data_IF_814676126886
#
_entry.id   IF_814676126886
#
_cell.length_a   1.000
_cell.length_b   1.000
_cell.length_c   1.000
_cell.angle_alpha   90.00
_cell.angle_beta   90.00
_cell.angle_gamma   90.00
#
_symmetry.space_group_name_H-M   'P 1'
#
loop_
_entity.id
_entity.type
_entity.pdbx_description
1 polymer ?
#
# COMPACT_ATOMS: atom_id res chain seq x y z
N UNK A 1 -1.30 -44.02 66.92
CA UNK A 1 -2.59 -44.25 67.41
C UNK A 1 -2.78 -42.76 67.71
N UNK A 2 -3.91 -42.38 67.79
CA UNK A 2 -5.44 -42.95 67.11
C UNK A 2 -5.87 -42.65 65.42
N UNK A 3 -6.95 -43.70 64.95
CA UNK A 3 -7.42 -43.67 64.08
C UNK A 3 -9.09 -43.08 64.88
N UNK A 4 -9.20 -41.83 63.93
CA UNK A 4 -10.38 -41.29 64.20
C UNK A 4 -11.47 -40.77 62.70
N UNK A 5 -12.29 -41.20 63.02
CA UNK A 5 -13.69 -40.53 62.44
C UNK A 5 -13.76 -39.99 60.73
N UNK A 6 -13.95 -41.20 59.92
CA UNK A 6 -14.85 -41.73 58.53
C UNK A 6 -16.33 -42.37 59.13
N UNK A 7 -16.87 -41.48 59.35
CA UNK A 7 -18.42 -41.94 59.56
C UNK A 7 -19.16 -40.50 59.98
N UNK A 8 -19.86 -39.92 59.29
CA UNK A 8 -20.94 -38.85 59.96
C UNK A 8 -21.57 -38.02 58.51
N UNK A 9 -21.71 -38.59 57.03
CA UNK A 9 -22.25 -38.38 56.38
C UNK A 9 -23.38 -38.92 55.87
N UNK A 10 -23.70 -40.23 56.17
CA UNK A 10 -24.40 -41.27 55.69
C UNK A 10 -25.74 -41.14 56.30
N UNK A 11 -26.45 -40.44 57.20
CA UNK A 11 -27.37 -40.99 58.32
C UNK A 11 -28.65 -39.25 57.91
N UNK A 12 -28.15 -38.87 57.16
CA UNK A 12 -29.16 -37.62 56.77
C UNK A 12 -30.18 -37.69 55.87
N UNK A 13 -29.21 -38.78 55.13
CA UNK A 13 -30.38 -39.17 53.56
C UNK A 13 -31.56 -40.47 53.60
N UNK A 14 -31.72 -40.71 54.63
CA UNK A 14 -32.62 -42.02 54.82
C UNK A 14 -33.75 -41.56 54.89
N UNK A 15 -34.38 -40.31 55.23
CA UNK A 15 -35.75 -39.74 55.36
C UNK A 15 -36.23 -38.21 54.74
N UNK A 16 -35.56 -38.32 53.94
CA UNK A 16 -35.97 -37.42 53.00
C UNK A 16 -36.77 -37.84 51.92
N UNK A 17 -38.25 -37.03 51.38
CA UNK A 17 -39.30 -37.55 50.62
C UNK A 17 -37.95 -37.29 49.27
N UNK A 18 -38.69 -38.27 48.39
CA UNK A 18 -38.22 -38.33 47.05
C UNK A 18 -38.26 -37.07 46.47
N UNK A 19 -38.69 -36.06 46.47
CA UNK A 19 -38.77 -35.29 45.69
C UNK A 19 -37.82 -34.24 45.89
N UNK A 20 -37.52 -34.29 47.32
CA UNK A 20 -36.41 -33.58 48.34
C UNK A 20 -34.76 -34.04 47.41
N UNK A 21 -34.84 -35.52 47.50
CA UNK A 21 -33.91 -36.21 47.38
C UNK A 21 -33.12 -35.81 45.90
N UNK A 22 -34.11 -35.66 45.02
CA UNK A 22 -34.01 -35.57 43.49
C UNK A 22 -33.38 -33.99 43.63
N UNK A 23 -34.61 -33.36 43.93
CA UNK A 23 -33.83 -31.57 44.21
C UNK A 23 -32.72 -31.51 44.40
N UNK A 24 -32.10 -32.07 45.50
CA UNK A 24 -30.71 -32.18 46.08
C UNK A 24 -29.36 -32.60 45.68
N UNK A 25 -30.20 -33.60 44.12
CA UNK A 25 -29.38 -34.58 43.46
C UNK A 25 -29.00 -33.39 41.74
N UNK A 26 -30.12 -32.63 41.59
CA UNK A 26 -29.84 -31.83 40.68
C UNK A 26 -29.30 -30.66 40.90
N UNK A 27 -29.40 -30.07 42.03
CA UNK A 27 -28.46 -29.32 42.70
C UNK A 27 -26.99 -29.06 42.91
N UNK A 28 -26.45 -30.41 43.43
CA UNK A 28 -25.23 -31.12 43.46
C UNK A 28 -24.98 -31.55 42.11
N UNK A 29 -25.24 -31.55 41.13
CA UNK A 29 -25.64 -31.80 38.99
C UNK A 29 -25.40 -30.28 38.70
N UNK A 30 -25.74 -29.32 38.62
CA UNK A 30 -25.55 -28.05 38.70
C UNK A 30 -24.52 -27.49 39.16
N UNK A 31 -24.32 -27.62 40.46
CA UNK A 31 -22.95 -27.03 41.07
C UNK A 31 -21.84 -27.65 40.55
N UNK A 32 -21.74 -28.66 40.44
CA UNK A 32 -20.67 -29.89 40.02
C UNK A 32 -20.23 -29.28 38.58
N UNK A 33 -21.40 -28.92 37.40
CA UNK A 33 -21.29 -28.78 36.59
C UNK A 33 -20.38 -26.89 36.41
N UNK A 34 -21.09 -26.11 37.49
CA UNK A 34 -20.37 -24.86 37.46
C UNK A 34 -19.58 -24.44 37.93
N UNK A 35 -18.13 -25.90 38.85
CA UNK A 35 -17.34 -25.62 39.62
C UNK A 35 -16.09 -26.26 38.47
N UNK A 36 -16.85 -27.05 37.34
CA UNK A 36 -15.94 -27.39 36.13
C UNK A 36 -15.92 -27.07 35.33
N UNK A 37 -17.26 -26.28 34.84
CA UNK A 37 -16.70 -24.86 33.80
C UNK A 37 -15.95 -23.60 34.42
N UNK A 38 -15.73 -23.32 35.92
CA UNK A 38 -15.03 -22.28 36.44
C UNK A 38 -13.69 -22.88 36.04
N UNK A 39 -13.58 -24.30 36.66
CA UNK A 39 -12.04 -24.84 36.24
C UNK A 39 -11.35 -24.54 35.16
N UNK A 40 -12.42 -25.46 33.61
CA UNK A 40 -12.02 -25.20 32.51
C UNK A 40 -11.34 -23.96 31.93
N UNK A 41 -12.20 -22.95 32.63
CA UNK A 41 -11.95 -21.05 32.11
C UNK A 41 -10.98 -20.72 32.76
N UNK A 42 -10.45 -20.90 34.28
CA UNK A 42 -8.98 -20.99 35.32
C UNK A 42 -8.24 -21.47 34.28
N UNK A 43 -8.14 -22.94 33.89
CA UNK A 43 -7.18 -23.39 33.32
C UNK A 43 -6.62 -23.02 31.45
N UNK A 44 -7.60 -22.73 30.48
CA UNK A 44 -7.35 -22.04 29.12
C UNK A 44 -6.76 -20.70 29.53
N UNK A 45 -7.15 -19.47 30.69
CA UNK A 45 -6.53 -18.44 31.27
C UNK A 45 -5.46 -18.72 31.93
N UNK A 46 -4.89 -19.65 32.29
CA UNK A 46 -3.66 -20.21 33.29
C UNK A 46 -2.33 -20.78 31.93
N UNK A 47 -3.05 -21.01 30.17
CA UNK A 47 -2.58 -21.65 29.68
C UNK A 47 -2.14 -20.19 28.27
N UNK A 48 -3.02 -19.67 28.11
CA UNK A 48 -3.49 -19.24 26.90
C UNK A 48 -2.80 -17.56 27.24
N UNK A 49 -2.91 -17.57 28.50
CA UNK A 49 -2.29 -16.02 28.75
C UNK A 49 -0.88 -16.06 28.52
N UNK A 50 0.25 -16.85 29.66
CA UNK A 50 1.25 -16.64 29.02
C UNK A 50 1.91 -17.05 27.77
N UNK A 51 1.00 -18.07 26.85
CA UNK A 51 1.28 -18.07 25.64
C UNK A 51 1.01 -17.03 24.68
N UNK A 52 0.25 -16.03 24.65
CA UNK A 52 0.09 -14.66 24.41
C UNK A 52 0.70 -14.11 24.66
N UNK A 53 1.22 -13.75 26.11
CA UNK A 53 2.20 -12.93 26.47
C UNK A 53 4.17 -12.51 25.21
N UNK A 54 4.58 -14.64 25.52
CA UNK A 54 5.44 -14.85 24.64
C UNK A 54 5.00 -14.67 23.00
N UNK A 55 4.08 -15.10 22.62
CA UNK A 55 4.15 -14.70 20.78
C UNK A 55 3.61 -12.60 20.76
N UNK A 56 3.32 -12.24 21.75
CA UNK A 56 3.35 -11.04 22.01
C UNK A 56 4.76 -10.36 22.15
N UNK A 57 5.83 -10.70 23.20
CA UNK A 57 7.11 -10.43 23.46
C UNK A 57 8.15 -11.45 21.84
N UNK A 58 7.84 -11.84 21.17
CA UNK A 58 8.49 -12.64 20.28
C UNK A 58 8.21 -11.75 19.03
N UNK A 59 6.84 -10.81 18.65
CA UNK A 59 6.11 -9.97 17.72
C UNK A 59 6.85 -8.57 17.92
N UNK A 60 7.07 -8.59 19.32
CA UNK A 60 8.24 -6.85 19.78
C UNK A 60 9.89 -7.15 19.38
N UNK A 61 10.03 -8.33 19.51
CA UNK A 61 11.11 -8.54 19.45
C UNK A 61 11.38 -8.59 17.71
N UNK A 62 11.24 -9.20 16.89
CA UNK A 62 10.80 -9.29 15.92
C UNK A 62 10.56 -8.05 15.33
N UNK A 63 9.77 -7.32 15.55
CA UNK A 63 9.66 -5.58 15.11
C UNK A 63 10.80 -4.89 15.71
N UNK A 64 11.38 -4.94 16.65
CA UNK A 64 12.37 -4.06 17.38
C UNK A 64 13.12 -4.49 16.52
N UNK A 65 14.09 -5.48 16.22
CA UNK A 65 14.89 -5.98 15.19
C UNK A 65 14.69 -6.05 13.78
N UNK A 66 13.83 -5.71 13.28
CA UNK A 66 13.48 -5.64 12.03
C UNK A 66 11.71 -5.00 11.62
N UNK A 67 11.70 -3.66 12.27
CA UNK A 67 10.24 -3.51 11.57
C UNK A 67 9.48 -2.93 10.41
N UNK A 68 10.70 -2.56 9.40
CA UNK A 68 9.96 -3.02 8.07
C UNK A 68 9.54 -4.40 7.59
N UNK A 69 10.60 -5.40 7.75
CA UNK A 69 10.45 -6.42 7.40
C UNK A 69 8.76 -6.98 7.90
N UNK A 70 8.58 -6.84 9.42
CA UNK A 70 7.43 -6.74 10.48
C UNK A 70 6.30 -6.02 9.30
N UNK A 71 6.38 -4.75 8.87
CA UNK A 71 5.19 -4.04 8.75
C UNK A 71 5.29 -4.32 6.83
N UNK A 72 5.84 -5.13 6.26
CA UNK A 72 6.20 -5.35 4.69
C UNK A 72 5.31 -7.00 5.46
N UNK A 73 5.59 -8.01 6.07
CA UNK A 73 4.50 -8.69 6.11
C UNK A 73 3.28 -8.35 6.70
N UNK A 74 2.80 -7.36 7.74
CA UNK A 74 1.07 -7.08 7.90
C UNK A 74 0.76 -6.42 6.58
N UNK A 75 1.60 -5.78 6.09
CA UNK A 75 0.79 -4.90 4.23
C UNK A 75 0.65 -6.10 3.65
N UNK A 76 1.55 -6.98 3.36
CA UNK A 76 1.05 -8.42 2.56
C UNK A 76 0.27 -9.47 3.03
N UNK A 77 0.20 -9.26 3.98
CA UNK A 77 -1.24 -10.25 4.38
C UNK A 77 -1.86 -9.69 4.24
N UNK A 78 -2.32 -8.11 4.59
CA UNK A 78 -3.69 -6.79 4.80
C UNK A 78 -4.62 -6.90 2.95
N UNK A 79 -3.01 -7.15 1.76
CA UNK A 79 -3.32 -7.18 0.81
C UNK A 79 -3.62 -8.46 0.01
N UNK A 80 -3.30 -9.72 0.82
CA UNK A 80 -3.79 -10.72 0.88
C UNK A 80 -5.48 -11.21 0.82
N UNK A 81 -6.10 -10.48 1.80
CA UNK A 81 -6.89 -10.28 2.29
C UNK A 81 -7.76 -9.30 1.74
N UNK A 82 -7.76 -8.45 0.58
CA UNK A 82 -8.10 -7.42 -0.36
C UNK A 82 -7.92 -8.41 -1.80
N UNK A 83 -7.13 -9.78 -1.49
CA UNK A 83 -7.13 -10.61 -3.13
C UNK A 83 -6.07 -9.93 -3.87
N UNK A 84 -5.22 -9.32 -3.21
CA UNK A 84 -3.83 -8.68 -3.47
C UNK A 84 -2.67 -9.80 -3.48
N UNK A 85 -2.06 -10.16 -4.51
CA UNK A 85 -0.96 -10.97 -4.42
C UNK A 85 0.21 -10.77 -5.02
N UNK A 86 1.31 -10.41 -4.83
CA UNK A 86 2.57 -10.69 -5.30
C UNK A 86 2.53 -11.50 -6.20
N UNK A 87 3.50 -10.87 -7.19
CA UNK A 87 3.70 -12.05 -8.46
C UNK A 87 5.12 -11.33 -9.28
N UNK A 88 5.89 -12.21 -10.07
CA UNK A 88 7.02 -11.58 -10.65
C UNK A 88 6.99 -12.14 -12.41
N UNK A 89 7.44 -11.57 -12.85
CA UNK A 89 7.35 -11.41 -14.55
C UNK A 89 8.89 -11.15 -15.11
N UNK A 90 9.57 -11.92 -15.96
CA UNK A 90 10.79 -12.54 -16.35
C UNK A 90 10.40 -11.22 -18.13
N UNK A 91 11.22 -10.18 -17.82
CA UNK A 91 11.42 -9.17 -18.75
C UNK A 91 12.41 -9.20 -19.59
N UNK A 92 13.13 -8.76 -20.94
CA UNK A 92 14.21 -8.42 -21.65
C UNK A 92 15.40 -8.36 -20.62
N UNK A 93 14.65 -7.51 -19.79
CA UNK A 93 15.74 -6.18 -18.47
C UNK A 93 15.66 -6.70 -17.18
N UNK A 94 15.30 -8.15 -17.20
CA UNK A 94 15.39 -8.94 -15.77
C UNK A 94 14.13 -8.74 -15.44
N UNK A 95 13.92 -9.52 -14.03
CA UNK A 95 12.75 -9.80 -13.23
C UNK A 95 11.90 -8.43 -12.91
N UNK A 96 10.33 -8.24 -13.21
CA UNK A 96 10.22 -7.50 -12.57
C UNK A 96 8.99 -7.94 -11.80
N UNK A 97 9.11 -7.54 -10.16
CA UNK A 97 7.93 -8.15 -9.42
C UNK A 97 7.16 -7.04 -9.40
N UNK A 98 5.24 -7.34 -9.40
CA UNK A 98 4.67 -6.77 -9.25
C UNK A 98 3.64 -7.26 -8.36
N UNK A 99 2.75 -6.34 -8.55
CA UNK A 99 1.28 -6.90 -6.73
C UNK A 99 -0.17 -6.68 -8.17
N UNK A 100 -0.94 -7.43 -8.10
CA UNK A 100 -2.00 -7.90 -8.75
C UNK A 100 -3.12 -7.87 -7.89
N UNK A 101 -4.74 -7.62 -8.16
CA UNK A 101 -5.76 -7.90 -7.53
C UNK A 101 -5.89 -9.37 -8.63
N UNK A 102 -6.81 -10.63 -7.64
CA UNK A 102 -6.72 -11.54 -8.35
C UNK A 102 -8.08 -12.02 -9.37
N UNK A 103 -8.40 -10.28 -10.16
CA UNK A 103 -9.56 -10.15 -10.96
C UNK A 103 -9.11 -11.17 -12.60
N UNK A 104 -10.60 -10.90 -12.61
CA UNK A 104 -11.32 -12.04 -13.59
C UNK A 104 -10.24 -11.40 -14.91
N UNK A 105 -10.14 -12.21 -15.71
CA UNK A 105 -9.99 -12.06 -17.41
C UNK A 105 -10.07 -11.10 -18.45
N UNK A 106 -11.32 -10.78 -18.10
CA UNK A 106 -12.41 -9.61 -19.27
C UNK A 106 -12.41 -8.10 -18.22
N UNK A 107 -11.73 -8.17 -17.23
CA UNK A 107 -11.72 -6.57 -16.77
C UNK A 107 -10.76 -5.73 -17.34
N UNK A 108 -11.06 -4.70 -17.19
CA UNK A 108 -10.52 -2.89 -18.08
C UNK A 108 -9.07 -2.86 -16.89
N UNK A 109 -7.72 -2.82 -17.30
CA UNK A 109 -6.59 -3.08 -16.70
C UNK A 109 -6.54 -1.27 -16.41
N UNK A 110 -6.19 -1.70 -14.75
CA UNK A 110 -5.37 -0.36 -14.40
C UNK A 110 -4.23 -0.49 -13.72
N UNK A 111 -3.24 -0.04 -14.45
CA UNK A 111 -1.79 0.03 -13.87
C UNK A 111 -1.52 1.14 -13.15
N UNK A 112 -0.85 1.01 -11.79
CA UNK A 112 -0.66 1.73 -10.52
C UNK A 112 0.81 1.90 -10.10
N UNK A 113 1.79 3.06 -10.90
CA UNK A 113 3.03 3.72 -10.80
C UNK A 113 3.71 3.97 -10.32
N UNK A 114 4.56 3.86 -9.09
CA UNK A 114 5.22 4.51 -8.11
C UNK A 114 6.20 5.64 -8.20
N UNK A 115 6.39 6.73 -7.51
CA UNK A 115 7.38 7.32 -7.68
C UNK A 115 8.63 6.87 -6.90
N UNK A 116 9.38 7.96 -6.29
CA UNK A 116 10.33 7.65 -5.33
C UNK A 116 10.14 7.18 -3.68
N UNK A 117 10.94 6.71 -3.26
CA UNK A 117 10.72 5.68 -2.33
C UNK A 117 10.12 4.56 -1.97
N UNK A 118 9.31 4.48 -1.45
CA UNK A 118 8.35 3.29 -0.65
C UNK A 118 8.02 2.08 -1.98
N UNK A 119 8.15 0.91 -2.31
CA UNK A 119 7.78 0.26 -3.43
C UNK A 119 6.25 0.17 -3.95
N UNK A 120 5.49 -0.66 -4.88
CA UNK A 120 4.54 -0.16 -5.56
C UNK A 120 3.27 -0.26 -4.57
N UNK A 121 3.47 -1.87 -3.65
CA UNK A 121 2.70 -2.61 -2.76
C UNK A 121 2.21 -1.43 -1.23
N UNK A 122 3.82 -0.60 -0.95
CA UNK A 122 3.25 0.43 0.24
C UNK A 122 2.78 1.69 -0.25
N UNK A 123 2.77 2.43 -1.59
CA UNK A 123 2.53 3.50 -1.78
C UNK A 123 1.12 3.43 -2.47
N UNK A 124 -0.04 1.70 -2.57
CA UNK A 124 -0.89 1.39 -3.61
C UNK A 124 -1.97 0.75 -2.44
N UNK A 125 -1.47 0.26 -1.36
CA UNK A 125 -2.00 -1.00 -0.57
C UNK A 125 -3.20 -0.52 -0.12
N UNK A 126 -3.74 0.60 0.48
CA UNK A 126 -5.37 0.83 0.52
C UNK A 126 -6.14 1.18 -0.57
N UNK A 127 -5.59 1.05 -2.09
CA UNK A 127 -6.79 1.29 -2.99
C UNK A 127 -6.93 0.56 -4.26
N UNK A 128 -5.70 -0.30 -4.06
CA UNK A 128 -5.63 -1.41 -5.08
C UNK A 128 -6.81 -2.48 -4.70
N UNK A 129 -7.32 -3.02 -3.55
CA UNK A 129 -8.58 -3.67 -3.44
C UNK A 129 -9.48 -3.27 -3.61
N UNK A 130 -9.75 -1.44 -2.98
CA UNK A 130 -11.19 -0.96 -3.98
C UNK A 130 -11.16 -0.77 -4.88
N UNK A 131 -10.33 -0.38 -5.66
CA UNK A 131 -10.02 -0.10 -7.08
C UNK A 131 -10.69 -1.85 -8.06
N UNK A 132 -9.90 -2.38 -7.18
CA UNK A 132 -10.06 -4.02 -7.59
C UNK A 132 -11.61 -4.57 -7.88
N UNK A 133 -12.44 -3.93 -6.72
CA UNK A 133 -14.01 -4.27 -6.25
C UNK A 133 -14.79 -3.30 -7.10
N UNK A 134 -14.51 -2.81 -7.98
CA UNK A 134 -14.89 -1.94 -8.83
C UNK A 134 -14.89 -2.01 -10.12
N UNK A 135 -14.84 -3.76 -10.19
CA UNK A 135 -14.91 -4.41 -11.24
C UNK A 135 -13.36 -3.97 -12.12
N UNK A 136 -12.55 -3.93 -12.21
CA UNK A 136 -10.88 -3.10 -12.70
C UNK A 136 -9.60 -4.61 -12.59
N UNK A 137 -9.28 -4.62 -13.04
CA UNK A 137 -7.55 -5.49 -13.21
C UNK A 137 -6.65 -4.78 -12.53
N UNK A 138 -6.46 -4.47 -11.66
CA UNK A 138 -5.43 -3.75 -10.83
C UNK A 138 -3.59 -4.43 -10.86
N UNK A 139 -3.23 -3.75 -11.53
CA UNK A 139 -1.06 -3.91 -11.52
C UNK A 139 -0.89 -3.31 -11.12
N UNK A 140 0.21 -3.11 -9.97
CA UNK A 140 1.00 -2.32 -9.53
C UNK A 140 2.39 -2.80 -9.60
N UNK A 141 3.56 -2.87 -10.73
CA UNK A 141 4.56 -3.04 -10.77
C UNK A 141 5.75 -2.44 -9.83
N UNK A 142 6.74 -3.17 -9.36
CA UNK A 142 7.98 -2.15 -8.97
C UNK A 142 9.17 -1.81 -10.32
N UNK A 143 9.09 -0.43 -10.25
CA UNK A 143 10.21 -0.52 -11.30
C UNK A 143 11.31 -1.03 -11.35
N UNK A 144 11.89 -1.02 -12.32
CA UNK A 144 13.36 -1.74 -12.49
C UNK A 144 14.67 -0.40 -11.07
N UNK A 145 15.13 -0.88 -10.33
CA UNK A 145 16.42 -0.92 -9.36
C UNK A 145 15.56 -0.50 -8.36
N UNK A 146 14.14 -1.03 -8.29
CA UNK A 146 13.33 -0.88 -6.77
C UNK A 146 13.05 -2.15 -6.04
N UNK A 147 12.85 -2.01 -4.67
CA UNK A 147 12.23 -3.18 -4.56
C UNK A 147 13.01 -4.61 -4.45
N UNK A 148 12.40 -5.66 -5.06
CA UNK A 148 12.59 -6.85 -5.28
C UNK A 148 12.51 -7.01 -6.58
N UNK A 149 12.33 -5.75 -7.36
CA UNK A 149 12.87 -6.08 -9.21
C UNK A 149 13.99 -6.04 -9.73
N UNK A 150 15.28 -6.11 -10.80
CA UNK A 150 16.25 -5.83 -10.83
C UNK A 150 16.79 -4.79 -11.16
N UNK A 151 18.32 -4.93 -10.26
CA UNK A 151 18.86 -3.86 -9.98
C UNK A 151 19.93 -4.14 -10.49
N UNK A 152 19.63 -3.39 -12.05
CA UNK A 152 20.89 -3.38 -12.87
C UNK A 152 21.59 -2.24 -12.73
N UNK A 153 22.79 -2.10 -12.84
CA UNK A 153 23.94 -1.49 -12.86
C UNK A 153 23.82 -0.72 -14.27
N UNK A 154 22.85 0.12 -14.81
CA UNK A 154 22.27 1.20 -15.66
C UNK A 154 21.83 2.43 -15.01
N UNK A 155 21.94 3.22 -15.88
CA UNK A 155 21.43 4.42 -15.94
C UNK A 155 19.39 4.08 -15.92
N UNK A 156 18.93 4.80 -14.81
CA UNK A 156 17.66 4.48 -14.74
C UNK A 156 17.25 6.16 -14.77
N UNK A 157 16.22 5.92 -15.83
CA UNK A 157 15.92 7.31 -16.27
C UNK A 157 14.47 7.30 -16.21
N UNK A 158 13.46 8.36 -16.27
CA UNK A 158 12.16 8.31 -16.51
C UNK A 158 11.64 7.67 -17.93
N UNK A 159 12.73 7.76 -18.72
CA UNK A 159 12.71 7.13 -20.29
C UNK A 159 12.72 5.36 -19.93
N UNK A 160 14.02 5.12 -19.57
CA UNK A 160 14.09 3.80 -19.16
C UNK A 160 13.12 3.06 -18.45
N UNK A 161 12.56 3.71 -17.44
CA UNK A 161 11.53 2.81 -16.17
C UNK A 161 9.67 3.03 -17.49
N UNK A 162 9.55 3.84 -18.81
CA UNK A 162 8.39 3.81 -19.45
C UNK A 162 8.93 2.81 -20.52
N UNK A 163 10.41 2.76 -21.13
CA UNK A 163 10.62 1.31 -21.64
C UNK A 163 10.24 0.08 -20.53
N UNK A 164 10.71 0.18 -19.58
CA UNK A 164 10.17 -1.90 -18.80
C UNK A 164 8.62 -1.69 -18.55
N UNK A 165 7.67 -0.50 -18.38
CA UNK A 165 6.71 -0.34 -18.26
C UNK A 165 6.02 -0.94 -19.78
N UNK A 166 6.41 -0.39 -20.95
CA UNK A 166 6.11 -1.01 -22.08
C UNK A 166 6.01 -2.26 -22.33
N UNK A 167 7.44 -3.10 -22.11
CA UNK A 167 7.44 -4.73 -21.81
C UNK A 167 6.80 -5.15 -21.08
N UNK A 168 6.70 -4.70 -19.79
CA UNK A 168 5.31 -5.11 -18.95
C UNK A 168 4.10 -5.41 -19.44
N UNK A 169 3.39 -4.00 -19.98
CA UNK A 169 2.27 -4.25 -20.58
C UNK A 169 1.71 -5.14 -21.82
N UNK A 170 3.22 -5.37 -22.39
CA UNK A 170 3.26 -6.67 -23.79
C UNK A 170 3.38 -7.75 -22.92
N UNK A 171 4.30 -7.95 -22.42
CA UNK A 171 4.10 -9.30 -21.49
C UNK A 171 2.87 -9.80 -20.87
N UNK A 172 1.99 -8.94 -20.53
CA UNK A 172 0.91 -9.05 -19.44
C UNK A 172 -0.21 -8.90 -20.73
N UNK A 173 -0.14 -8.81 -22.10
CA UNK A 173 -0.61 -8.52 -23.31
C UNK A 173 -2.12 -7.76 -22.96
N UNK A 174 -1.74 -6.72 -22.86
CA UNK A 174 -3.03 -5.48 -22.55
C UNK A 174 -2.73 -4.39 -23.47
N UNK A 175 -3.73 -5.01 -24.30
CA UNK A 175 -3.96 -3.63 -25.42
C UNK A 175 -3.76 -2.41 -25.27
N UNK A 176 -5.14 -2.25 -24.32
CA UNK A 176 -5.31 -0.82 -23.33
C UNK A 176 -5.40 -0.71 -21.88
N UNK A 177 -4.90 0.50 -21.41
CA UNK A 177 -4.82 0.45 -20.25
C UNK A 177 -4.93 1.59 -19.58
N UNK A 178 -5.68 1.35 -18.35
CA UNK A 178 -5.21 2.99 -17.73
C UNK A 178 -4.45 3.00 -16.74
N UNK A 179 -3.51 4.39 -16.95
CA UNK A 179 -2.65 4.87 -15.72
C UNK A 179 -2.71 5.80 -14.56
N UNK A 180 -2.28 5.29 -13.75
CA UNK A 180 -1.99 6.29 -12.48
C UNK A 180 -0.94 5.80 -12.06
N UNK A 181 0.12 7.59 -12.34
CA UNK A 181 1.26 7.42 -12.01
C UNK A 181 1.59 8.94 -10.66
N UNK A 182 2.11 8.02 -9.80
CA UNK A 182 2.07 9.02 -8.48
C UNK A 182 3.95 9.69 -8.22
N UNK A 183 4.00 10.40 -8.33
CA UNK A 183 5.49 11.18 -7.78
C UNK A 183 6.05 11.44 -9.38
N UNK A 184 7.42 11.04 -9.64
CA UNK A 184 8.11 10.74 -10.72
C UNK A 184 7.56 9.25 -11.70
N UNK A 185 6.46 8.19 -10.81
CA UNK A 185 6.02 7.10 -11.38
C UNK A 185 4.60 7.87 -12.47
N UNK A 186 4.00 9.86 -12.17
CA UNK A 186 3.59 10.29 -13.06
C UNK A 186 4.15 10.82 -14.26
N UNK A 187 5.47 11.03 -13.99
CA UNK A 187 6.54 11.20 -15.49
C UNK A 187 6.51 9.85 -16.45
N UNK A 188 7.08 9.12 -15.63
CA UNK A 188 6.64 7.50 -16.43
C UNK A 188 5.73 7.27 -17.28
N UNK A 189 4.23 7.63 -16.01
CA UNK A 189 2.94 7.49 -17.11
C UNK A 189 3.11 8.55 -18.13
N UNK A 190 3.63 9.47 -17.80
CA UNK A 190 3.17 10.98 -19.22
C UNK A 190 4.01 10.24 -20.24
N UNK A 191 5.19 10.12 -19.95
CA UNK A 191 6.14 9.72 -20.98
C UNK A 191 5.68 8.51 -22.00
N UNK A 192 5.78 7.46 -21.15
CA UNK A 192 4.68 6.52 -21.62
C UNK A 192 3.32 7.13 -23.16
N UNK A 193 2.85 7.75 -22.13
CA UNK A 193 1.34 8.01 -23.04
C UNK A 193 1.36 8.55 -24.22
N UNK A 194 2.64 9.54 -23.80
CA UNK A 194 3.29 10.42 -25.06
C UNK A 194 3.86 9.81 -26.39
N UNK A 195 4.50 8.43 -26.32
CA UNK A 195 5.29 7.45 -27.35
C UNK A 195 3.92 6.71 -27.35
N UNK A 196 3.01 6.05 -26.26
CA UNK A 196 2.13 5.13 -27.12
C UNK A 196 0.52 5.35 -26.82
N UNK A 197 0.28 6.82 -27.27
CA UNK A 197 -1.03 7.30 -27.20
C UNK A 197 -2.19 6.54 -27.37
N UNK A 198 -2.40 5.05 -28.18
CA UNK A 198 -3.37 4.52 -28.38
C UNK A 198 -3.27 3.29 -27.89
N UNK A 199 -2.82 2.89 -26.97
CA UNK A 199 -2.69 1.91 -25.68
C UNK A 199 -3.12 2.63 -24.63
N UNK A 200 -3.24 3.90 -24.44
CA UNK A 200 -3.53 4.38 -23.14
C UNK A 200 -5.27 5.19 -23.49
N UNK A 201 -5.84 4.17 -22.31
CA UNK A 201 -7.42 4.88 -22.25
C UNK A 201 -7.79 5.99 -21.13
N UNK A 202 -7.16 6.10 -20.02
CA UNK A 202 -7.14 7.24 -19.15
C UNK A 202 -5.37 6.99 -18.81
N UNK A 203 -5.14 8.44 -18.59
CA UNK A 203 -4.33 9.03 -17.48
C UNK A 203 -4.17 10.01 -16.83
N UNK A 204 -4.02 9.70 -15.62
CA UNK A 204 -4.09 10.28 -14.47
C UNK A 204 -2.61 10.26 -13.19
N UNK A 205 -2.39 11.36 -13.17
CA UNK A 205 -0.96 12.04 -12.79
C UNK A 205 -1.37 12.54 -11.41
N UNK A 206 -0.82 12.15 -10.42
CA UNK A 206 -0.82 12.34 -8.82
C UNK A 206 0.00 12.63 -8.41
N UNK A 207 0.15 13.78 -7.83
CA UNK A 207 1.18 14.41 -7.26
C UNK A 207 2.63 14.66 -7.90
N UNK A 208 2.22 14.53 -9.34
CA UNK A 208 3.64 14.17 -10.16
C UNK A 208 3.25 14.59 -11.52
N UNK A 209 4.39 14.89 -12.39
CA UNK A 209 4.32 14.98 -13.98
C UNK A 209 5.09 16.55 -13.98
N UNK A 210 5.64 16.42 -14.99
CA UNK A 210 6.36 17.66 -15.30
C UNK A 210 6.91 18.61 -14.29
N UNK A 211 7.84 18.24 -13.29
CA UNK A 211 8.33 18.98 -12.26
C UNK A 211 8.80 20.25 -12.64
N UNK A 212 10.14 19.91 -13.57
CA UNK A 212 10.87 21.12 -14.13
C UNK A 212 12.01 20.86 -13.27
N UNK A 213 12.84 21.85 -14.37
CA UNK A 213 14.37 22.02 -13.58
C UNK A 213 14.85 21.86 -12.17
N UNK A 214 14.06 23.24 -11.78
CA UNK A 214 14.20 23.72 -10.35
C UNK A 214 13.07 23.14 -9.55
N UNK A 215 12.09 22.26 -9.65
CA UNK A 215 11.79 21.93 -8.68
C UNK A 215 12.20 20.16 -8.47
N UNK A 216 12.91 19.51 -9.75
CA UNK A 216 13.94 18.30 -9.58
C UNK A 216 15.57 18.30 -8.44
N UNK A 217 15.88 19.99 -8.80
CA UNK A 217 16.81 20.15 -7.82
C UNK A 217 16.45 19.96 -6.72
N UNK A 218 14.91 20.85 -5.96
CA UNK A 218 14.67 20.84 -4.62
C UNK A 218 14.05 19.13 -4.43
N UNK A 219 13.63 18.38 -5.42
CA UNK A 219 13.56 17.25 -4.98
C UNK A 219 14.40 16.54 -4.75
N UNK A 220 15.73 16.34 -5.08
CA UNK A 220 17.10 15.97 -5.00
C UNK A 220 17.28 16.27 -3.39
N UNK A 221 17.35 17.62 -3.13
CA UNK A 221 17.68 17.77 -1.83
C UNK A 221 16.68 17.16 -0.59
N UNK A 222 15.33 17.33 -1.21
CA UNK A 222 14.41 16.85 0.21
C UNK A 222 13.80 15.46 -0.04
N UNK A 223 13.95 14.63 -1.04
CA UNK A 223 13.20 13.48 -1.25
C UNK A 223 14.58 12.29 -1.15
N UNK A 224 15.68 12.96 -0.97
CA UNK A 224 16.76 11.92 -1.03
C UNK A 224 18.14 12.16 0.54
N UNK A 225 17.15 11.45 1.28
CA UNK A 225 17.51 11.90 2.90
C UNK A 225 19.08 11.32 3.15
N UNK A 226 19.97 12.05 3.69
CA UNK A 226 21.08 11.86 3.68
C UNK A 226 21.30 11.34 5.18
N UNK A 227 20.25 11.47 6.39
CA UNK A 227 20.22 11.28 7.86
C UNK A 227 19.31 11.09 8.12
N UNK A 228 19.35 10.38 9.32
CA UNK A 228 17.88 10.24 9.83
C UNK A 228 17.30 11.08 9.97
N UNK A 229 17.80 12.54 10.93
CA UNK A 229 16.75 13.78 10.82
C UNK A 229 16.41 14.32 9.49
N UNK A 230 17.17 14.15 8.33
CA UNK A 230 16.01 14.69 7.10
C UNK A 230 15.00 13.97 6.51
N UNK A 231 15.10 12.65 6.97
CA UNK A 231 13.96 11.74 6.78
C UNK A 231 12.72 11.81 7.60
N UNK A 232 13.16 12.19 9.03
CA UNK A 232 11.77 12.60 9.94
C UNK A 232 11.51 13.72 9.20
N UNK A 233 12.51 14.69 9.00
CA UNK A 233 11.89 15.87 8.10
C UNK A 233 10.57 16.19 6.66
N UNK A 234 11.59 14.98 5.96
CA UNK A 234 11.19 14.61 5.03
C UNK A 234 9.74 13.63 5.26
N UNK A 235 9.88 12.67 5.54
CA UNK A 235 8.15 12.02 6.40
C UNK A 235 7.27 13.77 6.30
N UNK A 236 7.71 14.15 7.70
CA UNK A 236 6.80 15.59 8.01
C UNK A 236 6.27 16.40 6.76
N UNK A 237 7.09 16.83 6.16
CA UNK A 237 6.94 17.37 5.11
C UNK A 237 5.57 17.12 3.91
N UNK A 238 6.37 15.87 3.48
CA UNK A 238 5.67 14.86 2.93
C UNK A 238 3.68 14.71 3.08
N UNK A 239 3.43 14.29 4.60
CA UNK A 239 2.48 13.92 4.98
C UNK A 239 1.82 15.63 5.60
N UNK A 240 0.11 15.20 5.60
CA UNK A 240 -0.41 16.67 5.84
C UNK A 240 -0.58 15.99 7.69
N UNK A 241 -0.79 14.72 7.61
CA UNK A 241 -1.15 14.44 9.32
C UNK A 241 -0.40 13.17 9.67
N UNK A 242 0.94 13.03 10.14
CA UNK A 242 2.02 11.67 9.84
C UNK A 242 1.71 11.15 11.65
N UNK A 243 1.21 10.49 11.29
CA UNK A 243 1.35 9.53 12.69
C UNK A 243 2.93 9.40 13.31
N UNK A 244 2.96 9.56 14.89
CA UNK A 244 4.20 9.75 15.38
C UNK A 244 4.80 8.34 15.60
N UNK A 245 6.10 8.25 14.65
CA UNK A 245 6.88 7.30 14.66
C UNK A 245 8.27 7.08 15.64
N UNK A 246 8.67 6.66 16.10
CA UNK A 246 10.03 6.16 16.97
C UNK A 246 11.37 6.68 15.91
N UNK A 247 12.51 6.77 16.08
CA UNK A 247 13.28 7.49 16.09
C UNK A 247 14.32 6.18 15.28
N UNK A 248 14.10 5.26 16.10
CA UNK A 248 14.49 3.68 15.45
C UNK A 248 14.22 3.27 14.26
N UNK A 249 12.91 3.34 13.77
CA UNK A 249 12.13 3.54 12.56
C UNK A 249 12.79 4.30 11.67
N UNK A 250 13.20 5.29 12.02
CA UNK A 250 13.86 6.07 10.42
C UNK A 250 15.21 5.95 10.33
N UNK A 251 16.03 5.45 11.67
CA UNK A 251 16.69 4.66 11.46
C UNK A 251 17.24 3.44 10.38
N UNK A 252 16.30 2.25 10.41
CA UNK A 252 16.07 1.22 9.44
C UNK A 252 15.83 1.90 8.44
N UNK A 253 14.41 2.89 7.81
CA UNK A 253 14.43 2.96 6.44
C UNK A 253 15.55 3.64 5.87
N UNK A 254 16.39 4.07 6.56
CA UNK A 254 17.44 4.92 5.69
C UNK A 254 18.40 3.03 5.50
N UNK A 255 18.67 2.55 6.24
CA UNK A 255 19.46 1.12 5.59
C UNK A 255 18.62 0.96 4.84
N UNK A 256 17.45 0.47 4.51
CA UNK A 256 16.73 0.06 3.42
C UNK A 256 16.51 0.97 2.44
N UNK A 257 16.78 2.28 2.13
CA UNK A 257 16.45 3.33 1.21
C UNK A 257 17.61 3.05 0.57
N UNK A 258 19.02 2.58 1.15
CA UNK A 258 20.50 2.94 0.79
C UNK A 258 20.09 1.93 -0.92
N UNK A 259 19.98 0.55 -0.71
CA UNK A 259 19.58 -0.02 -2.31
C UNK A 259 18.80 0.24 -3.36
N UNK A 260 17.83 1.58 -3.34
CA UNK A 260 17.12 1.73 -4.07
C UNK A 260 17.76 3.52 -4.67
N UNK A 261 18.42 3.74 -3.74
CA UNK A 261 19.43 5.10 -3.59
C UNK A 261 19.70 5.52 -5.02
N UNK A 262 20.18 4.76 -5.76
CA UNK A 262 21.09 4.72 -6.94
C UNK A 262 19.99 5.12 -8.06
N UNK A 263 18.74 4.25 -8.38
CA UNK A 263 17.90 4.87 -9.38
C UNK A 263 16.84 5.64 -9.14
N UNK A 264 17.13 6.22 -7.71
CA UNK A 264 15.87 7.67 -7.27
C UNK A 264 16.91 8.79 -8.02
N UNK A 265 18.20 8.56 -7.82
CA UNK A 265 19.20 9.88 -8.28
C UNK A 265 19.41 9.78 -9.14
N UNK A 266 19.29 8.63 -10.23
CA UNK A 266 19.48 8.89 -11.68
C UNK A 266 18.05 9.47 -12.15
N UNK A 267 16.73 9.12 -11.83
CA UNK A 267 15.73 8.95 -12.31
C UNK A 267 15.77 10.71 -11.93
N UNK A 268 15.62 11.37 -11.12
CA UNK A 268 16.01 12.62 -10.82
C UNK A 268 16.70 13.18 -11.54
N UNK A 269 17.57 12.35 -11.76
CA UNK A 269 19.00 13.75 -13.01
C UNK A 269 18.31 13.30 -14.55
N UNK A 270 17.14 12.50 -14.44
CA UNK A 270 17.38 12.45 -16.05
C UNK A 270 15.78 13.22 -16.20
N UNK A 271 15.51 14.14 -15.21
CA UNK A 271 14.05 14.91 -15.57
C UNK A 271 14.31 16.15 -16.55
N UNK A 272 15.27 16.49 -16.30
CA UNK A 272 14.82 17.54 -17.65
C UNK A 272 15.16 17.38 -18.69
N UNK A 273 16.00 16.28 -19.20
CA UNK A 273 15.66 15.34 -20.50
C UNK A 273 14.76 15.09 -21.00
N UNK A 274 14.05 14.06 -20.04
CA UNK A 274 12.83 13.26 -20.05
C UNK A 274 11.97 14.55 -20.32
N UNK A 275 11.36 14.75 -19.39
CA UNK A 275 10.56 15.86 -19.54
C UNK A 275 10.42 17.45 -21.12
N UNK A 276 11.77 17.29 -21.52
CA UNK A 276 11.98 17.84 -22.92
C UNK A 276 11.11 17.11 -23.88
N UNK A 277 11.22 15.82 -23.99
CA UNK A 277 10.87 14.69 -24.84
C UNK A 277 9.35 14.67 -24.56
N UNK A 278 8.55 14.74 -23.58
CA UNK A 278 7.65 14.58 -23.08
C UNK A 278 6.84 15.91 -23.84
N UNK A 279 7.41 16.97 -23.20
CA UNK A 279 6.92 18.26 -23.71
C UNK A 279 6.77 18.84 -25.18
N UNK A 280 7.75 17.59 -25.78
CA UNK A 280 7.53 18.18 -27.62
C UNK A 280 7.10 16.94 -28.19
N UNK A 281 6.21 16.24 -27.01
CA UNK A 281 4.80 15.05 -27.78
C UNK A 281 3.34 15.25 -27.65
N UNK A 282 3.82 16.66 -25.92
CA UNK A 282 2.58 16.59 -25.72
C UNK A 282 0.78 16.53 -26.55
N UNK A 283 1.66 16.98 -27.46
CA UNK A 283 0.11 16.95 -28.71
C UNK A 283 -0.18 15.72 -29.25
N UNK A 284 0.68 14.33 -28.97
CA UNK A 284 -0.20 13.49 -29.50
C UNK A 284 -1.20 12.99 -28.42
N UNK A 285 -1.33 13.61 -26.93
CA UNK A 285 -2.29 12.98 -25.96
C UNK A 285 -3.22 13.73 -25.83
N UNK A 286 -3.73 14.89 -26.94
CA UNK A 286 -4.04 16.16 -26.52
C UNK A 286 -5.68 15.60 -26.46
N UNK A 287 -6.42 14.24 -27.11
CA UNK A 287 -7.45 13.99 -26.85
C UNK A 287 -7.80 12.99 -25.53
N UNK A 288 -6.49 12.31 -24.93
CA UNK A 288 -6.42 11.33 -23.86
C UNK A 288 -7.04 12.32 -22.88
N UNK A 289 -8.02 11.31 -22.32
CA UNK A 289 -8.95 11.55 -21.14
C UNK A 289 -7.89 11.57 -20.28
N UNK A 290 -6.96 13.25 -19.17
CA UNK A 290 -6.13 12.86 -18.18
C UNK A 290 -7.15 13.85 -16.92
N UNK A 291 -6.28 13.25 -15.95
CA UNK A 291 -7.11 13.71 -14.39
C UNK A 291 -5.48 14.25 -13.79
N UNK A 292 -5.48 15.25 -13.32
CA UNK A 292 -4.12 15.64 -12.69
C UNK A 292 -4.94 15.77 -11.28
N UNK A 293 -4.25 15.13 -10.34
CA UNK A 293 -4.41 15.25 -8.88
C UNK A 293 -3.10 15.33 -7.83
N UNK A 294 -3.76 15.98 -6.93
CA UNK A 294 -2.19 16.65 -5.71
C UNK A 294 -3.09 16.89 -4.32
N UNK A 295 -2.45 17.01 -3.37
CA UNK A 295 -2.66 17.25 -2.27
C UNK A 295 -2.48 18.70 -1.81
N UNK A 296 -3.74 20.01 -1.28
CA UNK A 296 -3.48 20.84 -1.53
C UNK A 296 -2.39 21.65 -0.13
N UNK A 297 -1.53 20.36 0.09
CA UNK A 297 -0.79 20.74 1.29
C UNK A 297 0.66 20.37 0.58
N UNK A 298 0.94 19.37 -0.28
CA UNK A 298 1.99 18.82 -0.82
C UNK A 298 3.10 19.78 -1.07
N UNK A 299 4.42 19.88 -0.86
CA UNK A 299 5.41 20.66 -0.89
C UNK A 299 6.41 20.77 -2.04
N UNK A 300 6.14 19.48 -2.68
CA UNK A 300 6.74 19.24 -3.47
C UNK A 300 5.99 19.92 -5.16
N UNK A 301 4.63 19.37 -4.60
CA UNK A 301 3.93 19.62 -6.41
C UNK A 301 2.34 19.81 -5.93
N UNK A 302 1.76 21.07 -6.53
CA UNK A 302 0.93 22.05 -6.61
C UNK A 302 0.54 22.87 -7.25
N UNK A 303 -0.31 23.76 -6.96
CA UNK A 303 -1.44 24.44 -7.93
C UNK A 303 -0.58 24.85 -9.19
N UNK A 304 0.05 25.16 -9.27
CA UNK A 304 1.37 26.29 -9.94
C UNK A 304 1.38 24.42 -11.22
N UNK A 305 2.21 23.40 -10.85
CA UNK A 305 2.79 22.52 -11.79
C UNK A 305 1.12 21.92 -12.19
N UNK A 306 0.03 21.76 -11.35
CA UNK A 306 -1.03 20.92 -12.20
C UNK A 306 -1.55 22.07 -12.95
N UNK A 307 -1.69 23.31 -12.72
CA UNK A 307 -1.99 24.25 -14.13
C UNK A 307 -0.80 24.38 -15.22
N UNK A 308 0.12 24.30 -15.17
CA UNK A 308 1.03 23.73 -15.97
C UNK A 308 0.97 22.85 -17.20
N UNK A 309 0.84 21.60 -17.01
CA UNK A 309 -0.02 20.62 -17.24
C UNK A 309 -1.54 20.66 -17.80
N UNK A 310 -2.50 21.21 -17.23
CA UNK A 310 -3.66 21.68 -17.53
C UNK A 310 -3.24 22.41 -18.94
N UNK A 311 -2.73 23.87 -18.72
CA UNK A 311 -2.47 24.36 -19.72
C UNK A 311 -2.24 23.81 -20.91
N UNK A 312 -1.07 22.95 -20.95
CA UNK A 312 -0.72 22.19 -22.09
C UNK A 312 -1.58 20.79 -22.16
N UNK A 313 -2.21 20.81 -21.63
CA UNK A 313 -3.52 19.29 -21.77
C UNK A 313 -4.78 20.05 -21.52
N UNK A 314 -5.36 21.12 -22.13
CA UNK A 314 -6.61 21.79 -21.83
C UNK A 314 -7.49 21.27 -21.58
N UNK A 315 -7.50 19.45 -22.36
CA UNK A 315 -8.96 19.02 -21.85
C UNK A 315 -8.63 17.57 -20.63
N UNK A 316 -7.95 18.28 -19.80
CA UNK A 316 -7.52 17.69 -18.76
C UNK A 316 -8.38 18.24 -17.53
N UNK A 317 -8.99 17.12 -16.55
CA UNK A 317 -9.63 17.41 -15.23
C UNK A 317 -8.73 17.86 -14.57
N UNK A 318 -8.65 18.44 -12.91
CA UNK A 318 -8.01 18.16 -11.71
C UNK A 318 -9.01 17.91 -11.01
N UNK A 319 -7.74 17.60 -9.45
CA UNK A 319 -9.15 17.10 -8.18
C UNK A 319 -7.80 17.33 -7.31
N UNK A 320 -7.98 18.35 -6.47
CA UNK A 320 -7.41 18.70 -5.15
C UNK A 320 -7.84 17.95 -4.09
N UNK A 321 -7.25 17.29 -2.91
CA UNK A 321 -7.41 16.77 -1.86
C UNK A 321 -6.94 17.76 -1.02
N UNK A 322 -7.63 18.83 -0.70
CA UNK A 322 -7.55 20.17 0.57
C UNK A 322 -6.86 19.17 1.64
N UNK A 323 -6.96 18.63 2.59
CA UNK A 323 -6.23 18.12 3.55
C UNK A 323 -5.41 17.05 3.35
N UNK A 324 -4.66 17.38 2.37
CA UNK A 324 -3.68 15.39 2.33
C UNK A 324 -2.23 16.62 1.48
N UNK A 325 -1.08 15.89 1.95
CA UNK A 325 0.12 16.14 1.44
C UNK A 325 0.22 15.59 0.06
N UNK A 326 1.47 15.22 0.11
CA UNK A 326 2.52 14.30 -1.39
C UNK A 326 1.42 13.06 -1.77
N UNK A 327 0.83 12.43 -0.88
CA UNK A 327 0.30 10.99 -0.80
C UNK A 327 -1.26 11.20 -0.57
N UNK A 328 -1.86 11.49 -1.73
CA UNK A 328 -3.45 11.39 -1.10
C UNK A 328 -3.74 10.48 -1.87
N UNK A 329 -3.29 9.49 -2.25
CA UNK A 329 -3.41 7.81 -2.35
C UNK A 329 -3.64 7.21 -0.56
N UNK A 330 -2.85 7.49 -0.16
CA UNK A 330 -2.58 6.86 1.66
C UNK A 330 -3.63 7.89 2.30
N UNK A 331 -3.54 9.10 2.54
CA UNK A 331 -4.02 10.03 3.33
C UNK A 331 -5.56 10.07 3.26
N UNK A 332 -6.18 10.11 2.17
CA UNK A 332 -7.57 10.00 1.58
C UNK A 332 -7.90 8.55 1.18
N UNK A 333 -7.70 7.18 1.53
CA UNK A 333 -7.61 5.93 0.19
C UNK A 333 -9.29 6.18 -0.12
N UNK A 334 -10.02 6.21 0.75
CA UNK A 334 -11.78 6.25 0.23
C UNK A 334 -11.81 7.13 -0.79
N UNK A 335 -11.51 8.26 -0.62
CA UNK A 335 -11.70 9.61 -1.41
C UNK A 335 -11.56 9.49 -2.48
N UNK A 336 -10.17 9.46 -2.82
CA UNK A 336 -9.51 8.73 -4.21
C UNK A 336 -10.10 7.97 -4.61
N UNK A 337 -10.18 6.85 -3.96
CA UNK A 337 -10.79 5.49 -4.69
C UNK A 337 -12.19 5.73 -5.31
N UNK A 338 -12.82 6.19 -4.60
CA UNK A 338 -14.00 7.02 -5.04
C UNK A 338 -14.24 7.60 -6.79
N UNK A 339 -12.71 9.19 -6.47
CA UNK A 339 -12.52 9.56 -7.40
C UNK A 339 -12.18 9.05 -8.62
N UNK A 340 -11.40 8.47 -8.56
CA UNK A 340 -10.84 7.70 -9.51
C UNK A 340 -11.93 6.40 -10.19
N UNK A 341 -13.03 6.13 -9.59
CA UNK A 341 -13.89 5.09 -10.14
C UNK A 341 -15.25 5.83 -10.52
N UNK A 342 -15.43 7.17 -10.14
CA UNK A 342 -16.15 7.93 -11.03
C UNK A 342 -15.44 8.64 -12.21
N UNK A 343 -13.68 8.31 -12.50
CA UNK A 343 -13.59 9.31 -13.33
C UNK A 343 -13.51 8.09 -14.66
N UNK A 344 -13.38 6.55 -14.07
CA UNK A 344 -13.22 5.65 -15.08
C UNK A 344 -14.88 5.15 -15.56
N UNK A 345 -15.85 5.68 -14.61
CA UNK A 345 -17.16 5.13 -15.23
C UNK A 345 -17.82 6.46 -16.39
N UNK A 346 -17.19 8.06 -16.26
CA UNK A 346 -17.35 8.67 -16.85
C UNK A 346 -17.79 8.21 -18.72
N UNK A 347 -16.60 7.67 -19.26
CA UNK A 347 -16.20 6.72 -20.09
C UNK A 347 -17.30 6.09 -20.82
N UNK A 348 -17.80 5.06 -19.95
CA UNK A 348 -18.87 4.08 -20.26
C UNK A 348 -19.79 4.36 -20.71
N UNK A 349 -20.22 5.28 -20.57
CA UNK A 349 -21.68 6.44 -20.36
C UNK A 349 -21.95 6.71 -22.63
N UNK A 350 -20.71 7.05 -22.86
CA UNK A 350 -19.96 7.85 -24.11
C UNK A 350 -20.64 7.54 -25.42
N UNK A 351 -20.64 6.15 -25.96
CA UNK A 351 -20.97 5.49 -27.07
C UNK A 351 -22.35 5.38 -27.41
#
# INVERSE_FOLDING_TARGET
MPAGSKFSHRQGEENLAPEELERRRRETEVRGELIAGKSRRHAWLNIAGPLGAVIIAIMLGAFYKNPIGVLRWVQTTELGWSGVSKQEVGLDEGLMTYYINGGYQAMEPVILIHGLGPNAALVWRDVMGPIGEGHYKVMAPNLYGFADSEHKQVEHSIAYEAAGLDKFIEQMKLDKVNLIGWDLGADVALYYSVDHPDKVERLILVSGGLFGEASAKKLRTDLLPTSTDAMQQQAKDSFFDLPPMPNFMYERMMGQLAGDMQAETEMLNSVPKDEGHIRSKMGQIFNLLTVITWGGKDPYFGARQGDAIHGALPGSATIVFKTSGHYPQLEHPEEFTDSMLFVFKQTEGGQ
#
